data_IF_962644453343
#
_entry.id   IF_962644453343
#
_cell.length_a   1.000
_cell.length_b   1.000
_cell.length_c   1.000
_cell.angle_alpha   90.00
_cell.angle_beta   90.00
_cell.angle_gamma   90.00
#
_symmetry.space_group_name_H-M   'P 1'
#
loop_
_entity.id
_entity.type
_entity.pdbx_description
1 polymer ?
#
# COMPACT_ATOMS: atom_id res chain seq x y z
N UNK A 1 22.78 -22.39 -8.04
CA UNK A 1 22.55 -20.87 -7.34
C UNK A 1 21.87 -20.68 -6.36
N UNK A 2 22.16 -20.36 -5.33
CA UNK A 2 20.81 -20.65 -4.14
C UNK A 2 20.95 -19.50 -3.57
N UNK A 3 19.44 -18.62 -3.95
CA UNK A 3 19.58 -17.53 -3.63
C UNK A 3 18.96 -17.53 -2.16
N UNK A 4 20.00 -17.04 -1.49
CA UNK A 4 19.78 -16.84 0.24
C UNK A 4 18.60 -15.68 0.60
N UNK A 5 17.67 -15.96 1.01
CA UNK A 5 16.91 -14.82 1.32
C UNK A 5 16.81 -14.70 2.30
N UNK A 6 17.39 -13.55 2.93
CA UNK A 6 18.10 -12.84 4.61
C UNK A 6 16.18 -12.24 4.89
N UNK A 7 15.44 -12.27 5.62
CA UNK A 7 14.15 -11.90 5.92
C UNK A 7 14.59 -10.51 6.77
N UNK A 8 15.44 -10.51 7.07
CA UNK A 8 15.65 -8.97 7.91
C UNK A 8 15.46 -8.13 6.86
N UNK A 9 16.71 -8.11 5.72
CA UNK A 9 16.95 -7.39 4.69
C UNK A 9 15.61 -6.71 3.77
N UNK A 10 14.72 -8.20 3.55
CA UNK A 10 13.52 -8.05 2.85
C UNK A 10 12.48 -6.85 3.94
N UNK A 11 12.22 -7.29 5.00
CA UNK A 11 11.43 -6.41 6.29
C UNK A 11 11.75 -5.30 6.39
N UNK A 12 13.22 -4.98 6.25
CA UNK A 12 13.77 -3.37 5.97
C UNK A 12 13.46 -2.79 5.20
N UNK A 13 13.46 -3.06 3.66
CA UNK A 13 13.47 -2.59 2.59
C UNK A 13 11.71 -2.62 2.28
N UNK A 14 10.55 -3.64 2.46
CA UNK A 14 9.36 -3.56 2.71
C UNK A 14 9.07 -2.06 3.21
N UNK A 15 9.86 -1.82 4.61
CA UNK A 15 9.20 -0.80 5.25
C UNK A 15 9.78 0.43 4.87
N UNK A 16 11.30 0.83 4.39
CA UNK A 16 11.61 1.91 3.32
C UNK A 16 10.44 2.32 2.44
N UNK A 17 9.73 1.00 1.52
CA UNK A 17 9.09 1.35 0.27
C UNK A 17 7.77 1.65 0.95
N UNK A 18 7.38 1.00 1.46
CA UNK A 18 5.69 2.00 2.35
C UNK A 18 6.40 3.25 2.55
N UNK A 19 6.92 3.33 3.50
CA UNK A 19 6.98 4.96 3.64
C UNK A 19 7.52 5.98 2.30
N UNK A 20 7.95 5.77 1.38
CA UNK A 20 8.06 6.35 0.09
C UNK A 20 6.75 6.15 -0.32
N UNK A 21 5.85 5.02 -0.78
CA UNK A 21 4.52 5.11 -0.78
C UNK A 21 3.64 6.25 -0.61
N UNK A 22 3.49 6.34 0.35
CA UNK A 22 2.86 7.33 1.38
C UNK A 22 3.58 9.01 0.77
N UNK A 23 4.60 9.17 1.25
CA UNK A 23 5.05 10.41 0.71
C UNK A 23 4.91 10.79 -1.09
N UNK A 24 4.89 9.66 -1.79
CA UNK A 24 4.64 9.92 -3.33
C UNK A 24 3.29 9.94 -3.84
N UNK A 25 2.05 9.25 -2.63
CA UNK A 25 1.03 9.34 -3.19
C UNK A 25 0.02 9.88 -2.23
N UNK A 26 0.51 11.46 -1.82
CA UNK A 26 -0.41 11.91 -0.85
C UNK A 26 -1.93 11.70 -1.33
N UNK A 27 -2.42 12.60 -2.25
CA UNK A 27 -3.80 12.57 -3.10
C UNK A 27 -4.36 11.21 -3.10
N UNK A 28 -4.01 10.08 -3.72
CA UNK A 28 -4.27 8.81 -3.72
C UNK A 28 -4.78 8.67 -2.09
N UNK A 29 -4.05 8.64 -1.51
CA UNK A 29 -4.46 8.45 0.29
C UNK A 29 -5.25 9.93 0.65
N UNK A 30 -5.42 10.42 0.57
CA UNK A 30 -6.38 11.54 0.34
C UNK A 30 -8.05 11.08 0.13
N UNK A 31 -7.73 11.03 -1.60
CA UNK A 31 -9.05 10.34 -2.13
C UNK A 31 -9.66 8.87 -1.45
N UNK A 32 -8.87 7.63 -0.83
CA UNK A 32 -9.03 6.92 -0.03
C UNK A 32 -9.83 7.01 1.33
N UNK A 33 -9.04 7.87 1.50
CA UNK A 33 -10.00 8.23 3.29
C UNK A 33 -11.04 8.86 2.89
N UNK A 34 -11.47 10.04 2.05
CA UNK A 34 -12.56 10.46 1.52
C UNK A 34 -13.65 9.33 1.37
N UNK A 35 -13.39 8.35 0.76
CA UNK A 35 -13.81 7.31 -0.04
C UNK A 35 -14.21 6.45 1.38
N UNK A 36 -13.72 5.69 1.83
CA UNK A 36 -14.04 5.34 3.17
C UNK A 36 -15.42 5.30 4.08
N UNK A 37 -15.84 6.56 3.81
CA UNK A 37 -16.57 7.52 4.44
C UNK A 37 -17.82 6.94 3.71
N UNK A 38 -17.66 6.56 2.11
CA UNK A 38 -19.08 6.73 1.63
C UNK A 38 -19.12 5.01 1.13
N UNK A 39 -17.86 4.56 0.71
CA UNK A 39 -17.96 3.08 0.16
C UNK A 39 -17.09 2.21 1.04
N UNK A 40 -17.71 0.73 0.90
CA UNK A 40 -16.98 -0.29 1.20
C UNK A 40 -16.03 -0.69 1.75
N UNK A 41 -15.28 -0.45 2.32
CA UNK A 41 -13.46 -0.85 2.33
C UNK A 41 -12.95 0.38 1.42
N UNK A 42 -13.13 1.68 1.06
CA UNK A 42 -12.82 2.92 0.59
C UNK A 42 -12.30 2.72 -0.69
N UNK A 43 -13.13 1.31 -2.03
CA UNK A 43 -13.24 1.65 -2.86
C UNK A 43 -14.51 1.06 -3.41
N UNK A 44 -14.87 1.44 -4.75
CA UNK A 44 -16.13 0.76 -5.64
C UNK A 44 -15.90 -0.83 -5.64
N UNK A 45 -15.10 -1.87 -5.78
CA UNK A 45 -14.91 -2.89 -5.92
C UNK A 45 -13.71 -3.27 -5.18
N UNK A 46 -14.33 -4.26 -3.85
CA UNK A 46 -13.22 -4.98 -3.24
C UNK A 46 -11.87 -5.54 -3.13
N UNK A 47 -12.10 -5.71 -4.42
CA UNK A 47 -10.79 -6.54 -4.58
C UNK A 47 -9.76 -5.37 -4.82
N UNK A 48 -9.89 -4.01 -5.12
CA UNK A 48 -8.99 -3.33 -4.85
C UNK A 48 -8.38 -2.94 -3.67
N UNK A 49 -8.32 -3.34 -2.71
CA UNK A 49 -8.18 -3.35 -1.46
C UNK A 49 -7.02 -4.09 -1.41
N UNK A 50 -6.90 -5.00 -2.03
CA UNK A 50 -5.74 -6.34 -1.84
C UNK A 50 -4.50 -6.06 -2.93
N UNK A 51 -4.26 -4.75 -3.53
CA UNK A 51 -3.49 -4.45 -4.30
C UNK A 51 -2.25 -3.97 -3.47
N UNK A 52 -1.52 -4.30 -4.45
CA UNK A 52 0.31 -4.05 -3.65
C UNK A 52 0.18 -2.24 -2.66
N UNK A 53 0.61 -2.13 -1.71
CA UNK A 53 0.76 -0.76 -1.00
C UNK A 53 -0.43 -0.32 0.00
N UNK A 54 -0.52 0.63 0.75
CA UNK A 54 -1.47 0.75 1.84
C UNK A 54 -2.70 1.29 1.40
N UNK A 55 -3.07 1.92 0.24
CA UNK A 55 -4.04 2.05 -0.85
C UNK A 55 -4.11 2.10 -1.45
N UNK A 56 -5.12 1.89 -2.79
CA UNK A 56 -5.03 1.84 -4.39
C UNK A 56 -4.54 3.22 -4.50
N UNK A 57 -4.10 3.70 -5.71
CA UNK A 57 -3.41 4.91 -6.55
C UNK A 57 -4.12 5.11 -7.61
#
# INVERSE_FOLDING_TARGET
MSNTLIRSRLIHLLTEEESLFHKTHPKSHELYQRARKSLHGGVPMLWMVRWAGSFPV
#
